data_IF_898489883900
#
_entry.id   IF_898489883900
#
_cell.length_a   1.000
_cell.length_b   1.000
_cell.length_c   1.000
_cell.angle_alpha   90.00
_cell.angle_beta   90.00
_cell.angle_gamma   90.00
#
_symmetry.space_group_name_H-M   'P 1'
#
loop_
_entity.id
_entity.type
_entity.pdbx_description
1 polymer ?
#
# COMPACT_ATOMS: atom_id res chain seq x y z
N UNK A 1 29.39 40.64 -18.33
CA UNK A 1 29.42 39.45 -19.08
C UNK A 1 29.47 38.65 -18.12
N UNK A 2 30.47 38.39 -16.67
CA UNK A 2 29.35 37.47 -15.81
C UNK A 2 28.45 37.07 -15.27
N UNK A 3 28.09 38.28 -15.12
CA UNK A 3 26.19 38.46 -14.36
C UNK A 3 25.16 38.29 -15.48
N UNK A 4 25.72 38.20 -17.05
CA UNK A 4 24.26 37.70 -18.26
C UNK A 4 24.70 36.31 -18.41
N UNK A 5 26.06 35.40 -17.97
CA UNK A 5 25.99 34.03 -18.11
C UNK A 5 26.02 33.20 -16.75
N UNK A 6 25.32 33.97 -15.41
CA UNK A 6 24.72 33.41 -14.14
C UNK A 6 23.45 33.81 -14.03
N UNK A 7 22.95 34.48 -15.08
CA UNK A 7 20.84 34.48 -15.38
C UNK A 7 20.96 33.55 -16.04
N UNK A 8 21.54 33.21 -17.03
CA UNK A 8 21.10 32.07 -18.39
C UNK A 8 21.47 30.72 -17.91
N UNK A 9 22.42 30.47 -16.54
CA UNK A 9 23.19 29.41 -16.07
C UNK A 9 21.69 29.22 -14.76
N UNK A 10 20.91 30.38 -14.21
CA UNK A 10 19.91 30.07 -12.75
C UNK A 10 18.79 30.32 -13.94
N UNK A 11 18.37 30.96 -14.92
CA UNK A 11 16.74 30.49 -15.75
C UNK A 11 17.32 29.08 -16.63
N UNK A 12 18.64 28.50 -16.95
CA UNK A 12 18.27 27.01 -17.50
C UNK A 12 18.61 26.27 -16.32
N UNK A 13 18.82 26.42 -14.69
CA UNK A 13 18.09 25.96 -13.83
C UNK A 13 17.03 25.94 -13.61
N UNK A 14 16.20 26.52 -13.42
CA UNK A 14 15.09 27.22 -13.09
C UNK A 14 14.10 26.67 -14.50
N UNK A 15 14.29 26.32 -15.85
CA UNK A 15 13.57 25.56 -16.78
C UNK A 15 14.09 24.14 -16.46
N UNK A 16 14.63 23.89 -15.72
CA UNK A 16 14.84 22.07 -15.48
C UNK A 16 14.63 21.62 -14.34
N UNK A 17 14.27 22.68 -13.40
CA UNK A 17 13.83 22.16 -11.89
C UNK A 17 12.42 21.87 -12.03
N UNK A 18 12.03 20.88 -11.11
CA UNK A 18 11.69 19.67 -11.07
C UNK A 18 9.91 20.62 -10.10
N UNK A 19 9.16 21.03 -9.87
CA UNK A 19 8.10 22.14 -9.41
C UNK A 19 6.92 22.23 -10.21
N UNK A 20 5.98 23.11 -8.80
CA UNK A 20 4.50 22.65 -9.04
C UNK A 20 3.45 21.55 -8.44
N UNK A 21 2.39 21.94 -8.60
CA UNK A 21 1.64 21.09 -7.77
C UNK A 21 1.46 19.50 -8.16
N UNK A 22 1.67 18.36 -7.35
CA UNK A 22 2.00 16.51 -7.95
C UNK A 22 1.03 16.24 -7.08
N UNK A 23 -0.50 16.02 -7.69
CA UNK A 23 -1.39 15.11 -6.80
C UNK A 23 -1.61 14.10 -7.08
N UNK A 24 -1.22 13.17 -5.81
CA UNK A 24 -1.00 11.54 -5.70
C UNK A 24 -2.36 11.43 -5.06
N UNK A 25 -2.68 9.95 -5.64
CA UNK A 25 -3.98 9.60 -4.87
C UNK A 25 -3.21 8.11 -3.77
N UNK A 26 -4.20 7.73 -3.01
CA UNK A 26 -3.65 6.69 -2.29
C UNK A 26 -4.88 6.31 -2.14
N UNK A 27 -4.49 4.47 -2.11
CA UNK A 27 -5.90 4.05 -0.92
C UNK A 27 -5.69 3.79 0.26
N UNK A 28 -6.72 4.16 1.16
CA UNK A 28 -6.35 4.39 2.70
C UNK A 28 -5.80 3.12 3.45
N UNK A 29 -5.79 2.16 3.15
CA UNK A 29 -4.89 1.05 3.34
C UNK A 29 -2.84 1.17 3.65
N UNK A 30 -2.83 2.05 2.51
CA UNK A 30 -1.68 2.35 2.07
C UNK A 30 -0.79 3.68 2.98
N UNK A 31 -1.91 4.65 2.86
CA UNK A 31 -1.47 6.04 3.65
C UNK A 31 -0.53 5.96 4.49
N UNK A 32 -1.41 5.09 5.60
CA UNK A 32 -0.27 5.06 7.06
C UNK A 32 1.17 4.74 6.93
N UNK A 33 1.14 3.67 5.87
CA UNK A 33 2.91 3.21 6.13
C UNK A 33 3.03 3.81 5.15
N UNK A 34 2.99 3.99 3.63
CA UNK A 34 3.30 4.79 2.41
C UNK A 34 4.13 6.43 2.79
N UNK A 35 3.04 7.05 3.21
CA UNK A 35 2.92 8.55 2.86
C UNK A 35 3.47 9.15 3.92
N UNK A 36 4.03 8.93 4.68
CA UNK A 36 4.76 9.71 5.90
C UNK A 36 6.34 9.63 5.40
N UNK A 37 6.69 8.85 4.54
CA UNK A 37 8.07 8.17 4.14
C UNK A 37 7.99 8.44 2.39
N UNK A 38 6.95 8.82 1.47
CA UNK A 38 6.83 9.59 0.37
C UNK A 38 7.15 11.03 0.81
N UNK A 39 6.57 11.79 1.52
CA UNK A 39 6.78 12.94 1.57
C UNK A 39 7.82 13.37 2.09
N UNK A 40 8.20 13.10 3.12
CA UNK A 40 9.51 13.45 3.84
C UNK A 40 10.59 13.39 2.73
N UNK A 41 10.95 12.28 2.34
CA UNK A 41 12.21 11.81 1.71
C UNK A 41 11.66 12.85 0.03
N UNK A 42 10.58 12.52 -0.66
CA UNK A 42 10.28 12.90 -1.87
C UNK A 42 10.64 14.94 -1.93
N UNK A 43 9.63 15.57 -0.97
CA UNK A 43 10.16 16.81 -0.38
C UNK A 43 11.09 17.20 0.05
N UNK A 44 12.37 16.28 0.56
CA UNK A 44 13.28 16.86 0.63
C UNK A 44 14.26 17.07 -0.62
N UNK A 45 13.81 15.70 -1.73
CA UNK A 45 14.94 15.93 -2.56
C UNK A 45 13.93 17.24 -3.35
N UNK A 46 12.94 17.28 -3.84
CA UNK A 46 11.88 18.32 -4.78
C UNK A 46 11.68 19.57 -3.75
N UNK A 47 12.10 20.39 -3.03
CA UNK A 47 11.35 21.53 -1.96
C UNK A 47 10.28 22.35 -2.63
N UNK A 48 10.78 22.73 -4.21
CA UNK A 48 9.93 23.59 -5.21
C UNK A 48 8.42 22.77 -5.63
N UNK A 49 8.53 21.20 -5.12
CA UNK A 49 6.70 20.80 -5.53
C UNK A 49 5.99 20.83 -4.39
N UNK A 50 4.70 21.27 -4.78
CA UNK A 50 3.83 21.14 -3.49
C UNK A 50 3.31 20.38 -3.77
N UNK A 51 3.07 19.26 -2.95
CA UNK A 51 2.45 17.95 -2.81
C UNK A 51 0.85 17.98 -1.89
N UNK A 52 0.29 17.29 -3.03
CA UNK A 52 -1.01 17.32 -2.34
C UNK A 52 -1.35 16.34 -2.94
N UNK A 53 -2.42 15.49 -1.62
CA UNK A 53 -2.64 14.05 -1.04
C UNK A 53 -4.37 13.67 -1.31
N UNK A 54 -5.01 12.66 -1.50
CA UNK A 54 -6.28 12.33 -1.77
C UNK A 54 -6.51 10.98 -1.20
N UNK A 55 -7.56 10.39 -0.46
CA UNK A 55 -7.68 9.35 -0.40
C UNK A 55 -9.24 8.73 -1.02
N UNK A 56 -9.00 7.73 -1.16
CA UNK A 56 -10.54 7.24 -1.76
C UNK A 56 -10.06 5.26 -2.07
N UNK A 57 -11.22 4.75 -2.34
CA UNK A 57 -11.16 3.31 -2.75
C UNK A 57 -10.88 3.02 -3.72
N UNK A 58 -10.23 2.14 -4.57
CA UNK A 58 -9.30 1.69 -5.77
C UNK A 58 -10.39 1.98 -6.79
N UNK A 59 -11.48 1.94 -6.91
CA UNK A 59 -12.18 2.69 -7.80
C UNK A 59 -12.43 4.18 -8.06
N UNK A 60 -12.27 4.78 -7.05
CA UNK A 60 -12.17 6.12 -6.93
C UNK A 60 -10.90 6.83 -7.31
N UNK A 61 -9.79 6.15 -6.86
CA UNK A 61 -8.52 7.24 -7.51
C UNK A 61 -8.21 6.56 -8.81
N UNK A 62 -8.89 5.64 -9.17
CA UNK A 62 -8.71 5.67 -10.61
C UNK A 62 -9.51 6.49 -11.70
N UNK A 63 -10.91 6.51 -10.75
CA UNK A 63 -11.88 7.68 -11.60
C UNK A 63 -11.38 9.07 -11.38
N UNK A 64 -10.63 9.27 -10.51
CA UNK A 64 -9.69 10.64 -10.26
C UNK A 64 -8.53 10.95 -11.45
N UNK A 65 -7.89 9.91 -11.30
CA UNK A 65 -7.07 9.62 -12.51
C UNK A 65 -7.30 9.63 -13.53
N UNK A 66 -8.24 9.05 -14.47
CA UNK A 66 -8.87 9.32 -15.77
C UNK A 66 -9.89 10.82 -15.85
N UNK A 67 -10.12 11.57 -15.06
CA UNK A 67 -10.89 12.29 -14.84
C UNK A 67 -9.84 13.37 -14.40
N UNK A 68 -8.54 13.29 -14.39
CA UNK A 68 -6.89 14.24 -14.16
C UNK A 68 -7.57 15.22 -12.95
N UNK A 69 -7.86 14.40 -11.91
CA UNK A 69 -7.76 15.06 -10.79
C UNK A 69 -6.49 14.79 -9.87
N UNK A 70 -5.83 13.68 -10.39
CA UNK A 70 -4.72 13.55 -9.77
C UNK A 70 -3.77 13.05 -10.79
N UNK A 71 -2.79 13.33 -10.19
CA UNK A 71 -1.41 12.86 -11.31
C UNK A 71 -0.83 11.28 -11.60
N UNK A 72 -1.13 10.87 -10.30
CA UNK A 72 -0.81 9.62 -9.95
C UNK A 72 -1.87 8.87 -9.07
N UNK A 73 -1.54 7.14 -8.82
CA UNK A 73 -1.97 6.65 -8.22
C UNK A 73 -1.37 5.62 -7.59
N UNK A 74 -1.73 5.22 -6.00
CA UNK A 74 -0.52 4.31 -5.49
C UNK A 74 -1.59 3.32 -4.96
N UNK A 75 -1.52 1.69 -5.08
CA UNK A 75 -2.93 0.89 -4.87
C UNK A 75 -1.97 -0.35 -5.23
N UNK A 76 -3.08 -1.38 -4.65
CA UNK A 76 -2.77 -2.88 -4.92
C UNK A 76 -2.77 -2.93 -5.96
N UNK A 77 -2.16 -4.14 -6.95
CA UNK A 77 -2.78 -4.81 -8.34
C UNK A 77 -3.99 -5.59 -7.94
N UNK A 78 -4.96 -5.06 -7.64
CA UNK A 78 -6.26 -5.56 -7.19
C UNK A 78 -7.22 -5.56 -8.42
N UNK A 79 -7.03 -5.63 -9.34
CA UNK A 79 -8.32 -4.61 -10.39
C UNK A 79 -7.80 -3.07 -11.25
N UNK A 80 -6.40 -3.22 -11.86
CA UNK A 80 -6.40 -2.03 -12.79
C UNK A 80 -6.61 -1.49 -13.96
N UNK A 81 -7.55 -0.82 -14.19
CA UNK A 81 -8.79 -1.26 -15.48
C UNK A 81 -7.61 -0.55 -16.90
N UNK A 82 -8.03 -0.74 -17.45
CA UNK A 82 -7.52 -1.27 -18.85
C UNK A 82 -7.35 0.74 -19.14
N UNK A 83 -6.24 0.19 -20.07
CA UNK A 83 -6.20 2.06 -20.29
C UNK A 83 -4.95 2.95 -19.67
N UNK A 84 -4.96 2.24 -18.52
CA UNK A 84 -4.06 2.65 -17.26
C UNK A 84 -2.71 2.34 -17.41
N UNK A 85 -1.33 3.10 -16.98
CA UNK A 85 -0.11 2.50 -17.11
C UNK A 85 0.04 2.15 -15.64
N UNK A 86 0.67 0.82 -15.50
CA UNK A 86 0.53 0.43 -14.30
C UNK A 86 1.99 0.22 -13.85
N UNK A 87 3.13 0.47 -12.73
CA UNK A 87 4.22 0.75 -12.77
C UNK A 87 4.47 -0.17 -11.91
N UNK A 88 4.89 -1.43 -11.03
CA UNK A 88 5.26 -2.37 -10.25
C UNK A 88 6.45 -1.74 -9.31
N UNK A 89 6.15 -1.29 -8.48
CA UNK A 89 6.76 -0.33 -7.12
C UNK A 89 7.51 -1.78 -6.39
N UNK A 90 6.98 -2.72 -5.67
CA UNK A 90 7.28 -3.39 -4.78
C UNK A 90 6.08 -5.12 -4.41
N UNK A 91 6.65 -6.10 -4.13
CA UNK A 91 5.51 -7.14 -4.36
C UNK A 91 5.29 -7.62 -2.45
N UNK A 92 4.23 -7.79 -1.99
CA UNK A 92 3.60 -8.21 -0.87
C UNK A 92 2.82 -9.29 -0.78
N UNK A 93 3.51 -10.19 0.10
CA UNK A 93 2.56 -11.55 0.32
C UNK A 93 1.41 -11.05 1.75
N UNK A 94 0.19 -11.84 1.12
CA UNK A 94 -0.62 -11.61 2.53
C UNK A 94 -0.19 -12.74 3.88
N UNK A 95 -0.46 -11.88 5.04
CA UNK A 95 0.14 -12.49 6.34
C UNK A 95 -0.99 -13.22 6.71
N UNK A 96 -0.84 -14.26 7.73
CA UNK A 96 -2.25 -14.45 8.95
C UNK A 96 -1.90 -13.44 9.97
N UNK A 97 -2.83 -12.68 10.64
CA UNK A 97 -2.81 -12.17 12.09
C UNK A 97 -3.53 -13.30 13.25
N UNK A 98 -3.01 -13.04 14.09
CA UNK A 98 -3.18 -14.36 14.84
C UNK A 98 -2.83 -13.36 16.31
N UNK A 99 -3.87 -13.96 17.82
CA UNK A 99 -3.48 -13.34 19.02
C UNK A 99 -1.91 -13.92 19.44
N UNK A 100 -1.24 -13.10 20.41
CA UNK A 100 -0.33 -13.26 20.69
C UNK A 100 0.23 -14.74 21.11
N UNK A 101 -0.90 -15.46 21.87
CA UNK A 101 -0.92 -16.90 22.54
C UNK A 101 -1.43 -17.86 21.85
N UNK A 102 -1.69 -17.78 20.92
CA UNK A 102 -2.53 -18.32 19.39
C UNK A 102 -2.27 -20.15 19.54
N UNK A 103 -0.17 -19.66 19.06
CA UNK A 103 0.75 -20.45 18.57
C UNK A 103 1.93 -20.33 19.25
N UNK A 104 2.46 -21.27 19.20
CA UNK A 104 4.07 -21.41 20.49
C UNK A 104 4.76 -20.37 19.78
N UNK A 105 5.83 -19.80 20.67
CA UNK A 105 6.81 -18.18 19.91
C UNK A 105 7.70 -19.24 18.96
N UNK A 106 8.00 -20.52 18.18
CA UNK A 106 8.70 -21.15 17.26
C UNK A 106 7.78 -21.18 16.01
N UNK A 107 6.33 -20.75 16.07
CA UNK A 107 5.82 -21.13 15.08
C UNK A 107 5.63 -19.81 13.90
N UNK A 108 6.45 -19.59 13.11
CA UNK A 108 6.41 -18.86 12.05
C UNK A 108 5.49 -18.89 10.61
N UNK A 109 5.19 -19.62 10.04
CA UNK A 109 3.85 -20.32 9.34
C UNK A 109 3.14 -21.10 9.75
N UNK A 110 1.67 -20.86 9.45
CA UNK A 110 0.33 -21.71 9.24
C UNK A 110 -0.32 -21.76 8.02
N UNK A 111 -0.48 -23.10 7.79
CA UNK A 111 -2.18 -23.44 6.77
C UNK A 111 -2.94 -22.76 6.98
N UNK A 112 -3.73 -22.49 6.19
CA UNK A 112 -5.09 -22.14 6.23
C UNK A 112 -6.38 -23.10 6.50
N UNK A 113 -5.82 -24.17 6.27
CA UNK A 113 -6.70 -25.61 6.33
C UNK A 113 -6.63 -25.64 8.11
N UNK A 114 -5.70 -25.43 8.80
CA UNK A 114 -5.66 -25.80 10.53
C UNK A 114 -6.03 -24.39 10.99
N UNK A 115 -7.24 -23.06 10.29
CA UNK A 115 -7.54 -22.00 10.85
C UNK A 115 -9.11 -22.22 10.57
N UNK A 116 -9.42 -23.47 9.49
CA UNK A 116 -10.48 -23.36 9.42
C UNK A 116 -12.06 -23.22 10.06
N UNK A 117 -11.91 -23.80 11.41
CA UNK A 117 -13.03 -23.70 12.48
C UNK A 117 -12.81 -23.06 13.60
N UNK A 118 -11.49 -21.88 13.68
CA UNK A 118 -11.31 -20.73 14.25
C UNK A 118 -12.23 -19.48 13.64
N UNK A 119 -12.54 -19.14 14.64
CA UNK A 119 -13.15 -17.67 14.16
C UNK A 119 -12.45 -16.61 13.43
N UNK A 120 -13.12 -16.14 12.52
CA UNK A 120 -11.93 -15.28 11.25
C UNK A 120 -12.88 -13.90 11.43
N UNK A 121 -12.12 -13.10 11.24
CA UNK A 121 -12.48 -11.22 11.20
C UNK A 121 -11.93 -11.29 9.71
N UNK A 122 -12.52 -10.39 9.31
CA UNK A 122 -13.12 -10.77 7.56
C UNK A 122 -12.49 -9.22 7.45
N UNK A 123 -11.38 -8.78 6.75
CA UNK A 123 -11.76 -6.97 6.04
C UNK A 123 -12.25 -7.37 5.22
N UNK A 124 -13.13 -5.94 5.19
CA UNK A 124 -14.22 -5.62 4.25
C UNK A 124 -14.12 -4.44 3.51
N UNK A 125 -13.00 -4.44 2.39
CA UNK A 125 -12.14 -3.36 1.84
C UNK A 125 -12.47 -3.80 0.72
N UNK A 126 -13.24 -3.21 -0.62
CA UNK A 126 -13.09 -3.74 -1.93
C UNK A 126 -12.18 -3.31 -2.58
N UNK A 127 -11.07 -3.78 -3.32
CA UNK A 127 -11.46 -5.45 -4.33
C UNK A 127 -10.47 -6.36 -3.39
N UNK A 128 -9.91 -6.08 -1.87
CA UNK A 128 -9.20 -7.48 -1.03
C UNK A 128 -10.39 -7.97 -0.31
N UNK A 129 -11.18 -7.50 0.04
CA UNK A 129 -12.12 -8.71 -0.01
C UNK A 129 -12.03 -10.03 -0.24
N UNK A 130 -12.33 -9.54 -1.91
CA UNK A 130 -12.51 -10.27 -2.88
C UNK A 130 -11.33 -11.64 -3.41
N UNK A 131 -10.18 -11.09 -3.54
CA UNK A 131 -9.03 -11.04 -2.72
C UNK A 131 -8.57 -12.46 -1.79
N UNK A 132 -8.85 -12.03 -0.97
CA UNK A 132 -8.61 -12.95 0.55
C UNK A 132 -9.83 -14.13 0.56
N UNK A 133 -10.79 -13.98 -0.48
CA UNK A 133 -12.18 -14.87 -0.39
C UNK A 133 -11.20 -16.03 -1.39
N UNK A 134 -10.60 -15.08 -2.41
CA UNK A 134 -10.15 -16.45 -3.65
C UNK A 134 -9.48 -17.22 -2.86
N UNK A 135 -8.19 -16.65 -2.03
CA UNK A 135 -7.42 -17.40 -1.51
C UNK A 135 -8.03 -18.59 -0.94
N UNK A 136 -8.86 -18.01 0.41
CA UNK A 136 -9.61 -19.57 1.28
C UNK A 136 -9.93 -20.61 0.12
N UNK A 137 -10.77 -19.89 -1.14
CA UNK A 137 -11.37 -20.76 -2.00
C UNK A 137 -10.62 -22.05 -2.55
N UNK A 138 -9.52 -21.26 -3.12
CA UNK A 138 -8.52 -22.07 -3.32
C UNK A 138 -7.68 -22.97 -2.52
N UNK A 139 -7.74 -22.55 -1.32
CA UNK A 139 -6.97 -23.94 0.08
C UNK A 139 -8.30 -24.81 0.61
N UNK A 140 -9.18 -24.60 -0.23
CA UNK A 140 -10.78 -25.42 0.04
C UNK A 140 -10.94 -25.40 1.83
N UNK A 141 -10.64 -23.76 2.45
CA UNK A 141 -11.40 -23.62 4.03
C UNK A 141 -12.61 -22.30 3.24
N UNK A 142 -13.16 -22.73 4.28
CA UNK A 142 -14.94 -21.83 4.15
C UNK A 142 -14.33 -21.12 5.72
N UNK A 143 -14.31 -19.98 5.79
CA UNK A 143 -14.38 -19.44 7.31
C UNK A 143 -14.87 -19.36 7.80
N UNK A 144 -15.16 -19.11 9.08
CA UNK A 144 -16.48 -18.89 10.03
C UNK A 144 -16.21 -17.49 10.36
N UNK A 145 -16.56 -16.81 9.58
CA UNK A 145 -16.41 -15.53 9.90
C UNK A 145 -17.52 -14.73 10.82
N UNK A 146 -16.82 -14.65 11.68
CA UNK A 146 -17.72 -13.73 13.34
C UNK A 146 -17.74 -12.31 13.02
N UNK A 147 -16.65 -11.27 12.50
CA UNK A 147 -16.62 -10.05 12.32
C UNK A 147 -16.45 -9.89 10.75
N UNK A 148 -16.76 -8.79 10.77
CA UNK A 148 -16.67 -7.99 9.15
C UNK A 148 -16.00 -6.64 9.80
N UNK A 149 -15.36 -5.84 9.17
CA UNK A 149 -14.75 -4.53 9.33
C UNK A 149 -14.16 -4.37 8.03
N UNK A 150 -14.00 -2.62 7.28
CA UNK A 150 -13.50 -1.90 7.11
C UNK A 150 -12.37 -1.07 7.48
N UNK A 151 -11.40 -1.57 8.84
CA UNK A 151 -10.51 -1.41 9.36
C UNK A 151 -9.45 -1.94 9.70
N UNK A 152 -8.53 -1.92 8.86
CA UNK A 152 -6.91 -2.72 8.87
C UNK A 152 -6.83 -2.44 10.79
N UNK A 153 -6.78 -1.29 10.91
CA UNK A 153 -6.46 -1.15 12.82
C UNK A 153 -7.43 -2.21 13.53
N UNK A 154 -8.64 -1.56 12.96
CA UNK A 154 -9.79 -2.61 13.76
C UNK A 154 -9.70 -4.45 14.01
N UNK A 155 -9.03 -4.81 12.18
CA UNK A 155 -9.15 -6.06 12.59
C UNK A 155 -7.46 -6.29 13.71
N UNK A 156 -6.13 -5.87 13.51
CA UNK A 156 -5.44 -5.88 14.38
C UNK A 156 -5.43 -5.73 15.60
N UNK A 157 -6.64 -4.55 16.28
CA UNK A 157 -6.90 -4.79 17.39
C UNK A 157 -7.89 -6.09 18.03
N UNK A 158 -8.87 -6.47 17.27
CA UNK A 158 -9.73 -7.62 17.73
C UNK A 158 -8.83 -8.72 17.68
N UNK A 159 -8.20 -9.05 16.56
CA UNK A 159 -7.01 -10.36 16.37
C UNK A 159 -6.31 -9.71 17.77
N UNK A 160 -5.66 -9.13 18.46
CA UNK A 160 -4.91 -8.59 19.35
C UNK A 160 -5.72 -9.04 20.58
N UNK A 161 -7.15 -9.04 20.61
CA UNK A 161 -7.57 -9.46 21.58
C UNK A 161 -8.40 -10.65 21.65
N UNK A 162 -7.53 -11.84 20.96
CA UNK A 162 -8.23 -12.86 20.93
C UNK A 162 -9.60 -13.11 20.40
N UNK A 163 -10.42 -12.05 19.59
CA UNK A 163 -11.49 -12.22 18.72
C UNK A 163 -11.44 -13.47 17.40
N UNK A 164 -10.74 -14.06 17.05
CA UNK A 164 -10.23 -14.39 16.03
C UNK A 164 -9.04 -13.96 15.22
N UNK A 165 -8.80 -15.11 13.96
CA UNK A 165 -7.86 -14.84 13.21
C UNK A 165 -7.89 -13.86 11.70
N UNK A 166 -7.18 -12.95 10.99
CA UNK A 166 -7.38 -12.59 10.08
C UNK A 166 -5.89 -12.61 8.71
N UNK A 167 -6.61 -12.28 8.00
CA UNK A 167 -5.35 -12.15 6.90
C UNK A 167 -5.38 -10.49 6.22
N UNK A 168 -4.07 -10.06 6.30
CA UNK A 168 -3.38 -8.76 5.39
C UNK A 168 -2.63 -8.48 4.30
N UNK A 169 -2.71 -7.81 3.86
CA UNK A 169 -1.42 -7.70 2.82
C UNK A 169 -0.71 -6.37 3.65
N UNK A 170 -0.95 -5.76 4.85
CA UNK A 170 -0.62 -4.81 5.42
C UNK A 170 0.15 -4.78 6.16
N UNK A 171 1.71 -5.13 6.62
CA UNK A 171 2.34 -5.63 7.62
C UNK A 171 2.43 -4.25 8.63
N UNK A 172 2.59 -4.65 9.80
CA UNK A 172 3.29 -3.71 10.80
C UNK A 172 4.84 -4.08 11.54
N UNK A 173 5.68 -2.90 11.75
CA UNK A 173 6.41 -2.81 11.89
C UNK A 173 6.76 -3.42 13.67
N UNK A 174 5.29 -3.20 14.24
CA UNK A 174 5.38 -2.70 15.85
C UNK A 174 4.94 -4.63 16.41
N UNK A 175 4.22 -5.18 14.98
CA UNK A 175 3.13 -6.31 15.68
C UNK A 175 2.30 -5.59 16.92
N UNK A 176 1.84 -4.30 17.38
CA UNK A 176 1.21 -4.35 18.51
C UNK A 176 -0.44 -3.29 18.10
N UNK A 177 -1.24 -3.77 18.28
CA UNK A 177 -2.51 -2.36 17.99
C UNK A 177 -2.11 -1.25 18.89
N UNK A 178 -3.45 -0.01 18.66
CA UNK A 178 -2.99 0.99 18.63
C UNK A 178 -3.62 0.77 19.90
N UNK A 179 -4.14 -0.41 20.83
CA UNK A 179 -4.05 -0.30 22.45
C UNK A 179 -2.62 -0.55 23.27
N UNK A 180 -1.93 -0.95 22.26
CA UNK A 180 -0.12 -1.50 22.85
C UNK A 180 -0.24 -3.09 22.97
N UNK A 181 -1.50 -3.95 22.45
CA UNK A 181 -1.90 -5.20 22.60
C UNK A 181 -0.85 -5.97 21.74
N UNK A 182 0.07 -6.75 21.65
CA UNK A 182 0.60 -7.92 20.45
C UNK A 182 -0.09 -8.46 20.17
N UNK A 183 -0.13 -9.08 18.47
CA UNK A 183 -0.66 -9.85 18.17
C UNK A 183 0.44 -10.80 17.27
N UNK A 184 0.44 -11.56 16.48
CA UNK A 184 1.22 -11.94 15.47
C UNK A 184 1.26 -12.33 13.94
N UNK A 185 2.24 -11.63 13.45
CA UNK A 185 2.06 -12.11 11.98
C UNK A 185 2.64 -13.40 11.28
N UNK A 186 1.79 -14.04 10.72
CA UNK A 186 2.90 -15.56 10.66
C UNK A 186 2.51 -15.91 8.65
N UNK A 187 3.54 -16.25 9.06
CA UNK A 187 3.76 -16.94 6.70
C UNK A 187 2.54 -17.69 6.60
N UNK A 188 2.24 -17.82 5.32
CA UNK A 188 1.03 -18.39 4.84
C UNK A 188 1.91 -19.81 4.25
N UNK A 189 1.89 -20.99 5.04
CA UNK A 189 2.26 -22.27 4.65
C UNK A 189 1.45 -22.68 2.73
N UNK A 190 0.32 -22.22 2.50
CA UNK A 190 -0.19 -22.65 1.34
C UNK A 190 0.10 -21.85 0.13
N UNK A 191 -0.05 -22.08 -1.22
CA UNK A 191 1.06 -21.50 -2.11
C UNK A 191 -0.61 -20.38 -2.64
N UNK A 192 0.22 -19.07 -2.16
CA UNK A 192 -0.79 -17.78 -1.96
C UNK A 192 -0.45 -16.75 -3.60
N UNK A 193 -0.74 -15.77 -4.12
CA UNK A 193 -0.31 -15.11 -4.57
C UNK A 193 0.04 -13.95 -3.95
N UNK A 194 1.31 -13.61 -4.62
CA UNK A 194 1.97 -12.26 -4.87
C UNK A 194 1.30 -11.51 -5.02
N UNK A 195 1.17 -10.00 -4.23
CA UNK A 195 0.24 -8.79 -4.82
C UNK A 195 1.15 -7.46 -5.08
N UNK A 196 1.10 -6.63 -6.31
CA UNK A 196 2.03 -5.61 -6.67
C UNK A 196 1.56 -4.60 -5.68
N UNK A 197 2.48 -3.57 -5.01
CA UNK A 197 1.85 -2.47 -4.43
C UNK A 197 2.31 -1.92 -6.07
N UNK A 198 1.62 -0.77 -6.29
CA UNK A 198 1.51 -0.07 -8.26
C UNK A 198 1.94 1.21 -7.62
N UNK A 199 2.72 2.10 -8.81
CA UNK A 199 2.28 2.90 -9.00
C UNK A 199 1.29 3.36 -10.33
N UNK A 200 0.26 4.01 -10.54
CA UNK A 200 -0.37 4.18 -11.69
C UNK A 200 -0.68 5.53 -12.58
N UNK A 201 -0.51 5.26 -13.72
CA UNK A 201 -0.25 6.72 -14.20
C UNK A 201 -1.69 6.62 -15.73
N UNK A 202 -1.87 7.79 -16.07
CA UNK A 202 -2.78 7.47 -17.28
C UNK A 202 -1.58 8.04 -18.70
N UNK A 203 -1.92 7.00 -19.64
CA UNK A 203 -0.79 6.73 -20.90
C UNK A 203 -1.24 8.35 -21.30
N UNK A 204 0.05 8.66 -21.93
CA UNK A 204 0.95 9.90 -22.63
C UNK A 204 0.82 10.98 -21.70
N UNK A 205 0.58 11.30 -20.23
CA UNK A 205 0.51 12.35 -19.71
C UNK A 205 1.45 12.37 -18.71
N UNK A 206 2.64 11.80 -18.71
CA UNK A 206 3.84 12.31 -17.26
C UNK A 206 4.27 13.63 -17.57
N UNK A 207 3.79 14.63 -16.86
CA UNK A 207 5.15 15.55 -16.47
C UNK A 207 6.02 15.10 -15.69
N UNK A 208 6.88 16.45 -15.53
CA UNK A 208 8.01 15.68 -15.28
C UNK A 208 8.42 15.81 -13.39
N UNK A 209 7.68 15.90 -13.03
CA UNK A 209 7.09 16.35 -11.59
C UNK A 209 6.22 14.60 -11.04
N UNK A 210 5.38 13.91 -12.19
CA UNK A 210 4.85 12.43 -12.00
C UNK A 210 6.29 11.81 -12.27
N UNK A 211 7.21 12.15 -13.62
CA UNK A 211 8.31 11.17 -13.71
C UNK A 211 8.51 11.50 -11.96
N UNK A 212 9.21 12.43 -12.20
CA UNK A 212 10.23 12.49 -10.87
C UNK A 212 9.99 11.73 -9.56
N UNK A 213 8.49 12.02 -9.16
CA UNK A 213 7.73 10.73 -8.38
C UNK A 213 7.95 9.54 -8.26
N UNK A 214 7.88 8.83 -9.81
CA UNK A 214 7.18 7.87 -10.12
C UNK A 214 9.02 7.26 -9.84
N UNK A 215 10.15 7.94 -10.14
CA UNK A 215 11.67 7.55 -10.31
C UNK A 215 11.81 7.28 -8.98
N UNK A 216 11.40 8.56 -8.27
CA UNK A 216 11.52 8.79 -6.32
C UNK A 216 11.01 7.48 -5.75
N UNK A 217 9.67 6.60 -6.15
CA UNK A 217 9.54 5.86 -5.54
C UNK A 217 9.71 4.37 -5.79
N UNK A 218 10.32 3.90 -7.11
CA UNK A 218 10.97 3.22 -7.36
C UNK A 218 12.15 2.65 -7.00
N UNK A 219 12.79 4.29 -6.96
CA UNK A 219 14.36 4.11 -6.00
C UNK A 219 14.49 3.36 -4.64
N UNK A 220 13.05 4.07 -3.98
CA UNK A 220 12.76 3.89 -2.11
C UNK A 220 11.75 2.51 -2.27
N UNK A 221 11.74 2.20 -3.30
CA UNK A 221 11.22 0.29 -3.04
C UNK A 221 12.23 -0.48 -3.28
N UNK A 222 13.08 -0.34 -4.19
CA UNK A 222 14.63 -1.01 -4.52
C UNK A 222 15.24 -0.99 -3.30
N UNK A 223 15.70 -0.21 -2.51
CA UNK A 223 16.98 0.24 -1.71
C UNK A 223 16.15 -0.68 -0.25
N UNK A 224 15.25 -1.66 -0.12
CA UNK A 224 14.72 -2.79 0.54
C UNK A 224 13.85 -1.56 1.93
N UNK A 225 12.73 -1.14 1.35
CA UNK A 225 11.65 -0.95 2.13
C UNK A 225 11.02 -2.04 2.80
N UNK A 226 11.16 -1.73 4.57
CA UNK A 226 10.52 -2.84 5.32
C UNK A 226 9.37 -2.25 5.51
N UNK A 227 8.29 -3.29 5.67
CA UNK A 227 7.06 -2.27 6.26
C UNK A 227 6.98 -2.34 7.55
#
# INVERSE_FOLDING_TARGET
MARARELERNAASVGSAVAGELKVALDPVLTPVLLPHLMSGFLSRYPAVNFSFMEGTTSEVQDWLIQGRCDIVLTYDLGVRDGLCAHPLFTVRPKVLVAEGFVGPEVHSITLRSLANEPMILIDISPGEAFYRAILSAAGVTPRVVHQTSSVEGVRALVARGFGWSMLLQQSRTNLSYEGRAYRELDIADDVPDVALLAVTLRGRLTRRTVAFLDYCTELFAASFAW
#
